data_IF_168187163834
#
_entry.id   IF_168187163834
#
_cell.length_a   1.000
_cell.length_b   1.000
_cell.length_c   1.000
_cell.angle_alpha   90.00
_cell.angle_beta   90.00
_cell.angle_gamma   90.00
#
_symmetry.space_group_name_H-M   'P 1'
#
loop_
_entity.id
_entity.type
_entity.pdbx_description
1 polymer ?
#
# COMPACT_ATOMS: atom_id res chain seq x y z
N UNK A 1 38.76 1.28 42.45
CA UNK A 1 37.12 1.32 42.18
C UNK A 1 37.38 2.24 40.44
N UNK A 2 36.88 1.44 39.58
CA UNK A 2 36.52 1.85 38.30
C UNK A 2 35.69 2.84 38.48
N UNK A 3 36.54 4.48 37.33
CA UNK A 3 35.53 5.37 37.14
C UNK A 3 34.28 5.02 35.96
N UNK A 4 32.99 4.80 36.90
CA UNK A 4 32.06 4.61 35.90
C UNK A 4 31.63 6.13 35.19
N UNK A 5 31.20 5.77 33.89
CA UNK A 5 31.45 6.85 32.35
C UNK A 5 29.91 6.21 32.41
N UNK A 6 28.76 7.59 32.83
CA UNK A 6 27.40 7.80 32.32
C UNK A 6 27.51 7.39 30.23
N UNK A 7 26.63 7.13 29.76
CA UNK A 7 26.41 6.77 28.43
C UNK A 7 26.13 8.28 27.89
N UNK A 8 26.25 9.05 27.18
CA UNK A 8 25.78 10.15 26.54
C UNK A 8 25.21 10.17 25.45
N UNK A 9 23.82 10.29 25.90
CA UNK A 9 23.12 10.26 24.44
C UNK A 9 23.15 11.70 23.54
N UNK A 10 24.25 11.25 22.68
CA UNK A 10 23.97 12.67 21.80
C UNK A 10 23.59 12.20 20.32
N UNK A 11 22.53 13.05 20.02
CA UNK A 11 22.06 13.40 18.31
C UNK A 11 23.11 13.44 17.65
N UNK A 12 23.55 12.32 16.78
CA UNK A 12 24.70 12.67 16.19
C UNK A 12 24.53 13.52 15.23
N UNK A 13 25.50 14.72 14.94
CA UNK A 13 25.88 15.68 13.91
C UNK A 13 25.23 15.17 12.80
N UNK A 14 25.14 13.95 12.22
CA UNK A 14 24.36 13.50 10.73
C UNK A 14 23.18 13.35 10.59
N UNK A 15 22.45 12.85 12.19
CA UNK A 15 21.04 13.01 12.57
C UNK A 15 20.43 14.30 11.99
N UNK A 16 20.90 15.04 13.21
CA UNK A 16 20.35 17.02 13.34
C UNK A 16 20.62 17.55 11.75
N UNK A 17 21.89 17.32 11.02
CA UNK A 17 21.80 17.81 9.62
C UNK A 17 20.55 16.58 8.85
N UNK A 18 20.26 15.20 8.98
CA UNK A 18 19.35 15.23 7.99
C UNK A 18 17.63 15.69 8.21
N UNK A 19 17.01 15.46 9.45
CA UNK A 19 16.45 16.57 10.04
C UNK A 19 16.36 17.77 9.79
N UNK A 20 17.30 18.69 9.37
CA UNK A 20 16.83 20.08 9.78
C UNK A 20 16.72 20.05 7.77
N UNK A 21 17.20 19.34 6.91
CA UNK A 21 17.29 19.00 5.31
C UNK A 21 15.63 18.99 4.91
N UNK A 22 15.26 17.45 5.97
CA UNK A 22 13.97 17.08 5.89
C UNK A 22 13.09 18.00 6.24
N UNK A 23 13.20 18.55 7.62
CA UNK A 23 12.18 19.61 7.76
C UNK A 23 12.33 21.00 6.64
N UNK A 24 13.37 21.63 5.58
CA UNK A 24 13.58 22.14 4.79
C UNK A 24 12.29 21.67 3.51
N UNK A 25 12.29 20.42 3.18
CA UNK A 25 11.67 19.43 2.28
C UNK A 25 10.34 19.53 2.66
N UNK A 26 9.79 19.60 4.11
CA UNK A 26 8.72 19.46 4.31
C UNK A 26 7.72 20.98 4.47
N UNK A 27 8.44 22.00 4.75
CA UNK A 27 8.43 23.46 4.51
C UNK A 27 8.61 23.93 2.90
N UNK A 28 8.49 23.21 2.38
CA UNK A 28 9.01 23.59 0.85
C UNK A 28 9.92 24.73 0.64
N UNK A 29 11.06 25.00 1.08
CA UNK A 29 12.19 25.40 0.87
C UNK A 29 13.16 24.63 0.16
N UNK A 30 12.93 23.66 0.64
CA UNK A 30 13.51 22.67 -0.88
C UNK A 30 12.62 21.91 -1.61
N UNK A 31 12.62 22.42 -2.85
CA UNK A 31 11.63 22.25 -3.80
C UNK A 31 11.69 20.02 -4.17
N UNK A 32 10.82 19.69 -5.03
CA UNK A 32 10.84 18.53 -5.60
C UNK A 32 11.79 18.88 -6.65
N UNK A 33 12.51 17.54 -7.42
CA UNK A 33 13.45 18.31 -8.00
C UNK A 33 14.68 19.03 -7.76
N UNK A 34 14.76 19.98 -7.09
CA UNK A 34 15.98 20.70 -6.43
C UNK A 34 17.41 20.11 -6.27
N UNK A 35 18.26 20.83 -6.87
CA UNK A 35 19.88 20.26 -7.19
C UNK A 35 20.16 20.51 -5.31
N UNK A 36 20.65 19.85 -4.19
CA UNK A 36 21.00 20.36 -3.42
C UNK A 36 22.31 20.62 -3.35
N UNK A 37 23.19 21.44 -2.18
CA UNK A 37 24.44 21.87 -2.88
C UNK A 37 25.27 20.79 -2.18
N UNK A 38 26.75 20.37 -3.19
CA UNK A 38 27.61 18.95 -3.04
C UNK A 38 27.89 18.84 -1.53
N UNK A 39 28.10 17.75 -1.32
CA UNK A 39 28.96 17.40 0.28
C UNK A 39 29.63 18.26 0.86
N UNK A 40 30.60 18.73 -0.15
CA UNK A 40 31.72 20.13 0.27
C UNK A 40 30.63 21.21 0.71
N UNK A 41 30.19 21.85 0.12
CA UNK A 41 29.28 23.28 0.17
C UNK A 41 28.78 22.92 1.61
N UNK A 42 27.92 21.38 1.82
CA UNK A 42 27.03 21.39 2.64
C UNK A 42 27.61 21.26 4.03
N UNK A 43 29.22 20.37 3.84
CA UNK A 43 30.20 20.49 5.17
C UNK A 43 30.79 21.26 5.50
N UNK A 44 31.31 22.52 4.85
CA UNK A 44 30.94 23.78 4.83
C UNK A 44 30.24 24.64 5.72
N UNK A 45 28.77 24.57 5.02
CA UNK A 45 27.68 25.49 6.01
C UNK A 45 27.23 24.59 7.30
N UNK A 46 26.76 23.49 7.07
CA UNK A 46 26.93 22.98 8.72
C UNK A 46 28.31 23.15 9.54
N UNK A 47 29.49 22.90 9.40
CA UNK A 47 30.52 23.39 9.73
C UNK A 47 31.07 22.07 10.61
N UNK A 48 30.48 20.95 9.77
CA UNK A 48 30.98 19.10 9.78
C UNK A 48 32.23 18.92 8.93
N UNK A 49 32.48 17.57 8.86
CA UNK A 49 32.93 16.86 7.89
C UNK A 49 32.40 16.16 6.87
N UNK A 50 32.81 16.18 5.85
CA UNK A 50 32.22 15.48 4.07
C UNK A 50 32.01 14.25 4.37
N UNK A 51 32.41 13.27 5.37
CA UNK A 51 32.03 11.25 5.80
C UNK A 51 30.87 12.08 6.65
N UNK A 52 30.28 13.04 7.35
CA UNK A 52 29.32 13.16 8.60
C UNK A 52 28.07 13.64 7.75
N UNK A 53 28.11 14.64 6.48
CA UNK A 53 27.13 14.79 5.75
C UNK A 53 26.59 13.72 4.97
N UNK A 54 28.25 13.10 4.37
CA UNK A 54 27.41 11.56 3.60
C UNK A 54 26.55 10.87 4.02
N UNK A 55 26.73 10.55 5.57
CA UNK A 55 25.73 9.28 6.36
C UNK A 55 24.29 10.43 6.35
N UNK A 56 24.49 11.92 6.89
CA UNK A 56 22.75 12.37 6.76
C UNK A 56 22.52 12.25 5.52
N UNK A 57 23.26 12.31 4.32
CA UNK A 57 22.32 12.16 2.76
C UNK A 57 22.11 10.57 2.42
N UNK A 58 22.43 9.80 3.09
CA UNK A 58 22.27 8.59 3.05
C UNK A 58 20.91 8.09 4.02
N UNK A 59 20.59 8.77 4.88
CA UNK A 59 20.00 8.83 5.73
C UNK A 59 18.47 9.40 4.60
N UNK A 60 18.44 10.37 4.38
CA UNK A 60 17.80 11.06 3.63
C UNK A 60 17.29 10.02 2.04
N UNK A 61 18.29 9.43 2.15
CA UNK A 61 18.15 8.55 0.74
C UNK A 61 17.22 7.62 1.48
N UNK A 62 17.82 6.78 2.24
CA UNK A 62 16.68 6.01 2.66
C UNK A 62 15.32 5.88 3.14
N UNK A 63 15.15 7.43 3.31
CA UNK A 63 13.53 8.05 3.75
C UNK A 63 12.57 8.17 2.12
N UNK A 64 13.44 8.53 1.20
CA UNK A 64 13.45 8.44 -0.26
C UNK A 64 12.90 10.30 -0.57
N UNK A 65 13.54 11.02 0.16
CA UNK A 65 13.03 12.66 0.69
C UNK A 65 14.68 12.81 -0.68
N UNK A 66 15.71 12.04 -1.46
CA UNK A 66 16.69 12.61 -2.11
C UNK A 66 17.20 11.46 -3.29
N UNK A 67 17.31 11.72 -4.02
CA UNK A 67 18.04 10.52 -5.24
C UNK A 67 19.07 11.01 -5.73
N UNK A 68 20.33 10.28 -5.95
CA UNK A 68 21.93 10.67 -6.30
C UNK A 68 21.82 10.27 -8.29
N UNK A 69 22.52 11.07 -8.95
CA UNK A 69 22.10 11.34 -10.33
C UNK A 69 23.72 10.87 -10.74
N UNK A 70 23.85 9.95 -11.37
CA UNK A 70 25.45 10.26 -12.24
C UNK A 70 25.97 11.42 -13.45
N UNK A 71 26.67 11.24 -13.72
CA UNK A 71 27.48 11.96 -15.16
C UNK A 71 27.82 13.48 -15.03
N UNK A 72 28.00 14.01 -15.77
CA UNK A 72 28.25 15.51 -15.87
C UNK A 72 26.64 16.23 -15.73
N UNK A 73 26.00 16.35 -15.20
CA UNK A 73 24.78 17.07 -14.64
C UNK A 73 24.53 16.10 -13.61
N UNK A 74 25.56 15.22 -13.03
CA UNK A 74 25.00 14.69 -11.65
C UNK A 74 24.80 15.42 -10.20
N UNK A 75 24.50 14.84 -9.58
CA UNK A 75 24.73 15.63 -8.35
C UNK A 75 23.05 14.50 -7.04
N UNK A 76 22.84 15.23 -6.15
CA UNK A 76 21.62 14.79 -5.15
C UNK A 76 20.84 14.99 -5.51
N UNK A 77 19.23 15.38 -5.65
CA UNK A 77 18.12 16.23 -5.67
C UNK A 77 17.22 15.70 -5.17
N UNK A 78 16.50 16.45 -4.68
CA UNK A 78 15.28 16.17 -3.42
C UNK A 78 14.17 15.28 -4.52
N UNK A 79 13.99 14.78 -3.92
CA UNK A 79 12.84 13.68 -4.68
C UNK A 79 11.25 13.83 -3.70
N UNK A 80 10.13 14.22 -4.42
CA UNK A 80 9.37 13.19 -3.30
C UNK A 80 9.35 11.83 -3.70
N UNK A 81 9.08 11.32 -2.32
CA UNK A 81 8.17 10.11 -2.23
C UNK A 81 7.02 9.43 -3.43
N UNK A 82 7.48 8.42 -4.06
CA UNK A 82 6.98 7.99 -5.17
C UNK A 82 5.56 7.34 -4.61
N UNK A 83 4.26 7.97 -4.69
CA UNK A 83 3.16 7.19 -4.07
C UNK A 83 3.31 5.60 -4.21
N UNK A 84 3.80 5.33 -5.39
CA UNK A 84 3.59 3.48 -5.99
C UNK A 84 5.00 3.14 -4.91
N UNK A 85 5.83 3.65 -4.18
CA UNK A 85 7.33 2.92 -3.66
C UNK A 85 6.47 3.03 -1.99
N UNK A 86 6.03 4.01 -1.87
CA UNK A 86 5.46 4.15 -0.58
C UNK A 86 4.77 2.57 -0.23
N UNK A 87 3.48 3.11 -1.11
CA UNK A 87 2.73 1.73 -0.94
C UNK A 87 2.71 0.62 -1.29
N UNK A 88 3.92 0.15 -1.99
CA UNK A 88 4.69 -0.92 -1.60
C UNK A 88 5.11 -1.08 -0.53
N UNK A 89 5.91 -0.25 -0.05
CA UNK A 89 6.78 -0.59 1.41
C UNK A 89 5.46 -1.09 2.90
N UNK A 90 4.65 0.21 2.58
CA UNK A 90 3.33 -0.24 3.27
C UNK A 90 2.80 -1.92 3.21
N UNK A 91 2.62 -1.98 2.12
CA UNK A 91 1.96 -3.35 1.71
C UNK A 91 2.92 -4.24 1.88
N UNK A 92 4.15 -4.70 2.11
CA UNK A 92 4.99 -5.38 2.48
C UNK A 92 5.06 -5.34 4.17
N UNK A 93 4.83 -4.02 4.59
CA UNK A 93 4.77 -4.16 5.74
C UNK A 93 3.69 -4.65 6.86
N UNK A 94 2.53 -4.31 6.02
CA UNK A 94 1.14 -5.24 6.31
C UNK A 94 1.51 -6.84 6.14
N UNK A 95 2.25 -6.98 4.65
CA UNK A 95 2.58 -8.48 4.68
C UNK A 95 3.04 -9.20 6.13
N UNK A 96 4.36 -8.67 5.89
CA UNK A 96 4.67 -8.93 7.59
C UNK A 96 4.33 -9.38 8.49
N UNK A 97 3.36 -8.03 8.92
CA UNK A 97 2.48 -8.38 10.51
C UNK A 97 1.59 -9.85 10.35
N UNK A 98 1.18 -9.77 9.10
CA UNK A 98 0.30 -11.51 8.90
C UNK A 98 0.77 -12.09 9.10
N UNK A 99 2.09 -12.11 8.39
CA UNK A 99 2.71 -13.56 8.00
C UNK A 99 3.73 -13.81 9.88
N UNK A 100 3.90 -13.07 10.48
CA UNK A 100 3.90 -13.13 11.87
C UNK A 100 3.15 -13.04 12.56
N UNK A 101 2.03 -13.15 11.99
CA UNK A 101 0.56 -12.96 13.35
C UNK A 101 0.20 -12.50 14.18
N UNK A 102 0.62 -11.12 13.85
CA UNK A 102 0.80 -9.79 14.15
C UNK A 102 -0.73 -9.05 13.86
N UNK A 103 -1.47 -9.71 12.78
CA UNK A 103 -2.89 -9.24 12.92
C UNK A 103 -3.36 -10.60 12.29
N UNK A 104 -4.65 -11.20 13.05
CA UNK A 104 -6.07 -11.78 11.92
C UNK A 104 -6.33 -11.87 11.20
N UNK A 105 -7.07 -13.09 10.75
CA UNK A 105 -7.92 -12.85 9.49
C UNK A 105 -8.89 -12.04 9.87
N UNK A 106 -9.63 -12.10 11.17
CA UNK A 106 -11.19 -11.31 11.32
C UNK A 106 -10.52 -10.26 11.64
N UNK A 107 -9.27 -9.20 11.58
CA UNK A 107 -9.37 -7.92 11.83
C UNK A 107 -8.57 -7.54 9.92
N UNK A 108 -8.31 -8.40 9.34
CA UNK A 108 -7.53 -8.29 7.85
C UNK A 108 -9.24 -8.10 7.33
N UNK A 109 -10.36 -8.99 8.00
CA UNK A 109 -11.72 -8.79 6.70
C UNK A 109 -12.23 -7.91 7.56
N UNK A 110 -12.39 -7.33 8.63
CA UNK A 110 -12.74 -5.72 8.74
C UNK A 110 -12.04 -4.87 8.70
N UNK A 111 -10.69 -4.66 8.88
CA UNK A 111 -10.18 -3.02 8.12
C UNK A 111 -10.21 -3.41 7.06
N UNK A 112 -10.56 -4.21 5.53
CA UNK A 112 -10.52 -4.30 4.26
C UNK A 112 -12.32 -3.97 4.30
N UNK A 113 -12.90 -4.58 4.86
CA UNK A 113 -14.67 -3.85 4.82
C UNK A 113 -14.48 -2.64 4.99
N UNK A 114 -14.55 -1.80 6.10
CA UNK A 114 -14.32 -0.67 6.61
C UNK A 114 -13.36 0.47 5.63
N UNK A 115 -12.60 0.10 5.29
CA UNK A 115 -11.64 1.11 4.64
C UNK A 115 -12.28 1.18 3.21
N UNK A 116 -12.68 -0.19 2.35
CA UNK A 116 -12.87 -0.28 1.12
C UNK A 116 -14.48 0.25 1.09
N UNK A 117 -15.53 0.01 2.00
CA UNK A 117 -16.95 0.76 2.35
C UNK A 117 -16.74 2.53 1.97
N UNK A 118 -15.56 3.02 2.21
CA UNK A 118 -16.17 4.14 1.73
C UNK A 118 -15.37 5.01 0.47
N UNK A 119 -15.05 3.55 0.51
CA UNK A 119 -14.74 3.82 -1.95
C UNK A 119 -15.65 3.46 -2.22
N UNK A 120 -16.61 2.58 -1.87
CA UNK A 120 -17.42 1.92 -2.58
C UNK A 120 -18.40 3.32 -2.96
N UNK A 121 -18.71 3.64 -1.57
CA UNK A 121 -19.27 5.47 -1.46
C UNK A 121 -18.90 6.21 -2.77
N UNK A 122 -17.86 6.74 -2.39
CA UNK A 122 -16.96 7.27 -3.27
C UNK A 122 -17.19 7.29 -4.92
N UNK A 123 -17.01 5.67 -4.93
CA UNK A 123 -16.70 5.27 -6.31
C UNK A 123 -18.10 5.70 -7.19
N UNK A 124 -19.27 5.31 -6.27
CA UNK A 124 -20.55 5.55 -6.82
C UNK A 124 -20.70 7.38 -7.36
N UNK A 125 -20.42 8.19 -6.57
CA UNK A 125 -20.43 9.05 -6.96
C UNK A 125 -19.85 9.25 -8.38
N UNK A 126 -18.42 9.38 -8.16
CA UNK A 126 -17.51 10.02 -8.74
C UNK A 126 -16.95 8.87 -10.09
N UNK A 127 -17.50 7.97 -10.09
CA UNK A 127 -16.96 6.74 -11.20
C UNK A 127 -17.20 7.22 -12.94
N UNK A 128 -16.53 7.05 -13.82
CA UNK A 128 -16.84 7.25 -14.89
C UNK A 128 -17.31 6.39 -15.51
N UNK A 129 -17.82 6.08 -17.02
CA UNK A 129 -17.93 5.27 -17.42
C UNK A 129 -16.68 3.86 -17.84
N UNK A 130 -15.24 4.72 -17.90
CA UNK A 130 -13.76 4.13 -18.10
C UNK A 130 -13.86 3.02 -16.95
N UNK A 131 -14.03 3.38 -15.76
CA UNK A 131 -14.27 2.84 -14.80
C UNK A 131 -15.31 1.31 -14.29
N UNK A 132 -16.21 1.95 -15.21
CA UNK A 132 -17.33 0.71 -15.53
C UNK A 132 -16.91 -0.71 -16.59
N UNK A 133 -16.46 -0.02 -17.62
CA UNK A 133 -15.84 -0.95 -18.62
C UNK A 133 -14.51 -2.09 -18.40
N UNK A 134 -13.95 -1.10 -17.57
CA UNK A 134 -12.47 -1.96 -16.42
C UNK A 134 -13.36 -2.97 -15.89
N UNK A 135 -13.88 -2.68 -14.85
CA UNK A 135 -15.02 -3.34 -14.16
C UNK A 135 -15.45 -4.68 -14.60
N UNK A 136 -16.38 -4.57 -15.37
CA UNK A 136 -16.91 -5.33 -16.80
C UNK A 136 -16.04 -6.35 -17.52
N UNK A 137 -15.00 -5.97 -17.77
CA UNK A 137 -13.22 -6.52 -18.69
C UNK A 137 -12.96 -7.12 -17.02
N UNK A 138 -12.86 -7.20 -15.94
CA UNK A 138 -12.82 -8.04 -15.11
C UNK A 138 -13.76 -9.42 -14.39
N UNK A 139 -14.99 -8.83 -14.90
CA UNK A 139 -16.03 -9.37 -14.44
C UNK A 139 -15.08 -10.63 -15.41
N UNK A 140 -15.56 -10.47 -16.58
CA UNK A 140 -16.00 -10.89 -18.31
C UNK A 140 -14.46 -12.13 -18.11
N UNK A 141 -13.33 -11.63 -17.68
CA UNK A 141 -12.28 -12.19 -17.68
C UNK A 141 -12.37 -13.37 -16.29
N UNK A 142 -12.58 -13.44 -15.54
CA UNK A 142 -13.01 -14.07 -14.09
C UNK A 142 -13.73 -15.25 -14.49
N UNK A 143 -14.96 -15.01 -15.50
CA UNK A 143 -16.00 -15.82 -15.76
C UNK A 143 -14.94 -16.97 -16.78
N UNK A 144 -14.00 -16.63 -17.26
CA UNK A 144 -13.44 -17.57 -18.38
C UNK A 144 -13.00 -18.73 -17.54
N UNK A 145 -13.44 -20.09 -18.13
CA UNK A 145 -13.38 -21.27 -17.62
C UNK A 145 -12.10 -21.76 -17.56
N UNK A 146 -10.98 -21.06 -18.07
CA UNK A 146 -9.89 -21.87 -17.88
C UNK A 146 -8.79 -20.73 -17.95
N UNK A 147 -9.16 -20.03 -17.19
CA UNK A 147 -8.38 -18.96 -16.58
C UNK A 147 -7.88 -19.39 -14.98
N UNK A 148 -6.24 -19.23 -15.44
CA UNK A 148 -5.67 -20.19 -14.07
C UNK A 148 -5.85 -19.32 -12.91
N UNK A 149 -5.75 -19.86 -11.53
CA UNK A 149 -6.05 -19.64 -10.25
C UNK A 149 -5.43 -18.23 -9.85
N UNK A 150 -4.07 -18.29 -10.66
CA UNK A 150 -3.08 -17.34 -10.46
C UNK A 150 -4.01 -15.26 -10.96
N UNK A 151 -4.14 -16.19 -12.35
CA UNK A 151 -4.75 -15.04 -13.15
C UNK A 151 -6.09 -14.05 -12.54
N UNK A 152 -7.13 -15.23 -12.20
CA UNK A 152 -7.98 -14.88 -11.31
C UNK A 152 -7.98 -13.84 -9.77
N UNK A 153 -7.09 -14.41 -9.42
CA UNK A 153 -6.59 -13.72 -7.79
C UNK A 153 -5.82 -12.38 -8.63
N UNK A 154 -5.03 -12.30 -9.18
CA UNK A 154 -4.21 -10.92 -9.69
C UNK A 154 -6.13 -9.93 -10.64
N UNK A 155 -7.11 -11.02 -11.26
CA UNK A 155 -8.15 -10.13 -11.39
C UNK A 155 -8.80 -9.64 -10.75
N UNK A 156 -9.18 -10.65 -9.68
CA UNK A 156 -9.35 -9.75 -8.52
C UNK A 156 -9.15 -9.00 -7.44
N UNK A 157 -7.41 -8.40 -7.53
CA UNK A 157 -7.04 -7.65 -7.09
C UNK A 157 -7.16 -6.20 -7.58
N UNK A 158 -7.15 -6.51 -9.72
CA UNK A 158 -7.68 -5.23 -10.30
C UNK A 158 -8.69 -4.94 -10.50
N UNK A 159 -9.63 -5.55 -10.03
CA UNK A 159 -11.24 -5.07 -9.85
C UNK A 159 -11.18 -4.18 -8.56
N UNK A 160 -10.84 -4.75 -7.54
CA UNK A 160 -10.86 -3.89 -6.23
C UNK A 160 -9.82 -2.59 -6.52
N UNK A 161 -8.83 -2.74 -6.87
CA UNK A 161 -8.70 -1.23 -6.88
C UNK A 161 -8.77 -0.47 -8.16
N UNK A 162 -9.67 -0.78 -9.20
CA UNK A 162 -10.78 0.19 -9.79
C UNK A 162 -11.85 0.88 -9.27
N UNK A 163 -12.13 -0.16 -8.24
CA UNK A 163 -13.06 0.96 -7.08
C UNK A 163 -12.32 1.76 -6.40
N UNK A 164 -11.19 1.32 -6.05
CA UNK A 164 -10.30 2.25 -5.21
C UNK A 164 -10.26 3.43 -5.85
N UNK A 165 -9.74 3.65 -7.42
CA UNK A 165 -9.81 4.54 -8.06
C UNK A 165 -10.46 5.30 -8.71
N UNK A 166 -11.78 4.69 -8.20
CA UNK A 166 -13.41 5.43 -8.98
C UNK A 166 -13.71 6.19 -7.84
N UNK A 167 -13.38 6.03 -6.59
CA UNK A 167 -13.47 7.03 -5.31
C UNK A 167 -12.98 8.47 -5.83
N UNK A 168 -12.03 8.66 -6.38
CA UNK A 168 -11.49 10.12 -6.98
C UNK A 168 -10.57 10.93 -6.01
N UNK A 169 -10.27 9.78 -4.70
CA UNK A 169 -9.22 10.65 -3.75
C UNK A 169 -7.97 9.99 -4.02
N UNK A 170 -6.92 10.79 -3.93
CA UNK A 170 -5.49 10.39 -3.63
C UNK A 170 -4.76 9.62 -3.26
N UNK A 171 -5.43 10.19 -1.70
CA UNK A 171 -4.88 9.52 -0.28
C UNK A 171 -5.41 8.15 -0.06
N UNK A 172 -6.66 7.94 0.07
CA UNK A 172 -6.86 7.00 -0.61
C UNK A 172 -7.10 5.92 -1.09
N UNK A 173 -6.34 6.14 -2.29
CA UNK A 173 -6.35 5.64 -3.63
C UNK A 173 -4.56 5.38 -3.04
N UNK A 174 -3.73 5.84 -2.50
CA UNK A 174 -2.56 5.74 -2.02
C UNK A 174 -2.71 4.23 -0.93
N UNK A 175 -3.29 4.71 0.07
CA UNK A 175 -3.74 3.51 1.48
C UNK A 175 -4.23 2.16 1.27
N UNK A 176 -5.23 2.76 0.27
CA UNK A 176 -5.96 1.16 -0.46
C UNK A 176 -5.34 0.18 -1.21
N UNK A 177 -4.93 1.11 -1.96
CA UNK A 177 -3.72 -0.14 -2.61
C UNK A 177 -2.98 -0.71 -2.15
N UNK A 178 -2.36 -0.14 -1.30
CA UNK A 178 -1.03 -0.72 -0.28
C UNK A 178 -2.27 -1.73 0.47
N UNK A 179 -3.23 -1.55 1.08
CA UNK A 179 -4.13 -2.74 1.63
C UNK A 179 -4.67 -3.80 0.90
N UNK A 180 -4.93 -3.58 -0.26
CA UNK A 180 -5.69 -4.15 -1.70
C UNK A 180 -4.63 -5.11 -2.09
N UNK A 181 -3.29 -4.96 -2.50
CA UNK A 181 -1.87 -5.53 -3.18
C UNK A 181 -1.61 -6.38 -1.69
N UNK A 182 -1.74 -5.91 -0.30
CA UNK A 182 -1.01 -6.62 0.66
C UNK A 182 -1.68 -7.71 0.91
N UNK A 183 -3.38 -7.37 1.24
CA UNK A 183 -4.34 -8.54 2.30
C UNK A 183 -4.89 -9.12 1.01
N UNK A 184 -5.20 -9.13 -0.05
CA UNK A 184 -5.96 -10.08 -1.18
C UNK A 184 -4.80 -11.16 -1.58
N UNK A 185 -3.85 -10.81 -2.42
CA UNK A 185 -2.90 -12.54 -2.51
C UNK A 185 -3.25 -13.26 -0.84
N UNK A 186 -2.75 -12.51 0.05
CA UNK A 186 -2.60 -13.70 1.22
C UNK A 186 -4.14 -14.22 1.68
N UNK A 187 -5.36 -13.37 1.38
CA UNK A 187 -6.66 -14.07 1.59
C UNK A 187 -7.09 -15.28 0.79
N UNK A 188 -6.84 -14.50 -1.10
CA UNK A 188 -6.60 -15.63 -1.98
C UNK A 188 -6.15 -16.71 -1.81
N UNK A 189 -5.03 -16.81 -0.96
CA UNK A 189 -4.05 -18.08 -0.75
C UNK A 189 -4.42 -18.66 0.26
N UNK A 190 -5.16 -18.16 1.06
CA UNK A 190 -5.62 -18.96 2.34
C UNK A 190 -6.99 -19.95 1.58
N UNK A 191 -8.06 -19.35 1.09
CA UNK A 191 -9.39 -19.74 0.71
C UNK A 191 -9.22 -20.78 -0.74
N UNK A 192 -8.30 -20.58 -1.26
CA UNK A 192 -7.73 -20.86 -2.78
C UNK A 192 -8.33 -22.70 -2.69
N UNK A 193 -8.45 -23.24 -1.84
CA UNK A 193 -8.97 -24.78 -1.59
C UNK A 193 -10.31 -24.65 -1.69
N UNK A 194 -11.33 -24.00 -0.82
CA UNK A 194 -12.66 -23.75 -0.29
C UNK A 194 -13.24 -22.81 -0.84
N UNK A 195 -12.54 -21.89 -1.37
CA UNK A 195 -13.23 -21.05 -2.89
C UNK A 195 -14.37 -21.43 -3.67
N UNK A 196 -15.70 -20.68 -3.67
CA UNK A 196 -16.16 -20.91 -5.15
C UNK A 196 -16.02 -19.60 -5.94
N UNK A 197 -15.60 -19.93 -7.37
CA UNK A 197 -15.47 -18.53 -8.14
C UNK A 197 -16.69 -17.82 -8.71
N UNK A 198 -17.53 -18.54 -8.81
CA UNK A 198 -18.43 -18.24 -9.36
C UNK A 198 -19.38 -17.55 -8.20
N UNK A 199 -18.99 -17.79 -6.62
CA UNK A 199 -19.94 -17.05 -5.91
C UNK A 199 -19.24 -15.79 -5.80
N UNK A 200 -17.57 -15.61 -5.90
CA UNK A 200 -17.01 -14.50 -5.87
C UNK A 200 -17.41 -13.86 -6.81
N UNK A 201 -17.70 -13.84 -8.55
CA UNK A 201 -17.64 -13.45 -9.75
C UNK A 201 -19.32 -12.72 -9.14
N UNK A 202 -20.58 -13.30 -8.69
CA UNK A 202 -21.72 -12.68 -8.44
C UNK A 202 -22.11 -12.10 -7.65
N UNK A 203 -20.93 -11.94 -6.91
CA UNK A 203 -20.75 -10.25 -5.60
C UNK A 203 -20.14 -9.32 -6.18
N UNK A 204 -18.96 -9.41 -7.37
CA UNK A 204 -18.49 -8.79 -8.24
C UNK A 204 -19.56 -7.93 -9.06
N UNK A 205 -20.57 -8.52 -9.63
CA UNK A 205 -21.23 -8.46 -10.43
C UNK A 205 -22.92 -7.50 -9.86
N UNK A 206 -22.76 -8.07 -8.58
CA UNK A 206 -23.82 -7.10 -7.49
C UNK A 206 -23.32 -5.86 -7.56
N UNK A 207 -21.89 -5.75 -6.62
CA UNK A 207 -21.22 -4.44 -6.98
C UNK A 207 -20.90 -3.64 -7.83
N UNK A 208 -21.27 -3.93 -8.98
CA UNK A 208 -20.88 -3.33 -10.47
C UNK A 208 -22.11 -2.78 -10.53
N UNK A 209 -23.03 -3.97 -10.34
CA UNK A 209 -24.28 -2.99 -10.69
C UNK A 209 -25.15 -1.75 -9.61
N UNK A 210 -24.73 -2.19 -8.36
CA UNK A 210 -25.01 -0.92 -7.52
C UNK A 210 -24.19 0.50 -7.90
N UNK A 211 -22.63 0.27 -8.49
CA UNK A 211 -21.74 1.02 -9.05
C UNK A 211 -22.10 1.47 -10.37
N UNK A 212 -23.11 1.18 -11.09
CA UNK A 212 -23.56 1.74 -12.23
C UNK A 212 -24.98 2.11 -11.80
N UNK A 213 -25.42 2.06 -10.73
CA UNK A 213 -26.88 2.84 -10.30
C UNK A 213 -26.49 3.86 -9.83
N UNK A 214 -25.28 4.27 -9.23
CA UNK A 214 -24.38 5.41 -8.33
C UNK A 214 -24.90 5.20 -6.97
N UNK A 215 -25.86 3.80 -6.32
CA UNK A 215 -25.99 3.70 -5.12
C UNK A 215 -25.01 2.91 -4.62
N UNK A 216 -24.55 3.78 -3.55
CA UNK A 216 -23.41 4.13 -3.10
C UNK A 216 -23.61 3.20 -1.54
N UNK A 217 -24.42 3.13 -0.97
CA UNK A 217 -25.04 1.69 0.22
C UNK A 217 -25.51 0.88 -0.14
N UNK A 218 -25.44 0.10 -1.37
CA UNK A 218 -26.22 -0.96 -2.36
C UNK A 218 -24.56 -1.47 -2.57
N UNK A 219 -23.71 -0.49 -2.88
CA UNK A 219 -22.22 -0.30 -3.18
C UNK A 219 -21.94 -1.68 -1.83
N UNK A 220 -21.84 -0.77 -0.84
CA UNK A 220 -21.14 -1.15 0.16
C UNK A 220 -22.02 -2.29 0.99
N UNK A 221 -23.53 -2.85 1.22
CA UNK A 221 -23.95 -3.95 1.14
C UNK A 221 -23.47 -5.38 0.38
N UNK A 222 -23.30 -5.21 -0.75
CA UNK A 222 -22.13 -6.09 -1.95
C UNK A 222 -21.57 -6.25 -1.13
N UNK A 223 -20.54 -5.35 -0.90
CA UNK A 223 -19.08 -5.42 -0.85
C UNK A 223 -19.09 -6.42 0.51
N UNK A 224 -20.34 -6.08 1.77
CA UNK A 224 -20.37 -6.90 3.21
C UNK A 224 -20.78 -8.03 2.63
N UNK A 225 -21.44 -8.07 1.76
CA UNK A 225 -21.79 -9.78 0.96
C UNK A 225 -20.57 -10.39 0.82
N UNK A 226 -19.80 -9.95 -0.15
CA UNK A 226 -18.65 -10.74 -0.56
C UNK A 226 -17.39 -10.98 0.86
N UNK A 227 -17.48 -10.08 1.97
CA UNK A 227 -16.49 -9.99 2.89
C UNK A 227 -17.00 -11.20 3.47
N UNK A 228 -18.25 -11.47 3.53
CA UNK A 228 -18.91 -12.17 4.93
C UNK A 228 -18.65 -13.53 4.30
N UNK A 229 -18.58 -13.87 3.01
CA UNK A 229 -18.76 -15.11 1.85
C UNK A 229 -17.38 -15.38 2.58
N UNK A 230 -16.11 -14.43 1.83
CA UNK A 230 -14.74 -14.59 2.36
C UNK A 230 -14.47 -15.16 3.88
N UNK A 231 -14.79 -14.53 4.93
CA UNK A 231 -14.84 -15.11 6.39
C UNK A 231 -15.10 -16.27 6.09
N UNK A 232 -16.64 -16.96 5.74
CA UNK A 232 -16.80 -18.02 5.80
C UNK A 232 -16.02 -19.28 5.09
N UNK A 233 -15.26 -18.77 4.36
CA UNK A 233 -14.14 -19.16 3.68
C UNK A 233 -13.09 -19.46 4.31
N UNK A 234 -12.54 -18.68 5.09
CA UNK A 234 -11.53 -18.57 6.05
C UNK A 234 -11.78 -19.77 7.55
N UNK A 235 -13.25 -19.89 7.74
CA UNK A 235 -13.44 -20.92 8.64
C UNK A 235 -13.40 -22.34 8.29
N UNK A 236 -13.77 -22.89 7.00
CA UNK A 236 -13.48 -23.72 6.32
C UNK A 236 -11.82 -24.41 5.89
N UNK A 237 -11.26 -23.19 5.58
CA UNK A 237 -9.91 -23.58 5.37
C UNK A 237 -9.38 -23.75 6.42
N UNK A 238 -9.25 -23.39 7.74
CA UNK A 238 -9.13 -23.52 8.97
C UNK A 238 -9.50 -25.07 9.42
N UNK A 239 -10.76 -25.53 8.83
CA UNK A 239 -11.36 -26.41 9.98
C UNK A 239 -10.24 -27.74 9.10
N UNK A 240 -10.07 -27.72 7.48
CA UNK A 240 -9.88 -28.11 6.86
C UNK A 240 -8.49 -28.56 6.98
N UNK A 241 -7.59 -27.48 7.39
CA UNK A 241 -6.18 -27.81 7.93
C UNK A 241 -5.85 -27.90 9.33
N UNK A 242 -6.70 -28.32 9.99
CA UNK A 242 -6.78 -28.81 11.73
C UNK A 242 -7.26 -30.37 11.22
N UNK A 243 -8.12 -31.19 10.12
CA UNK A 243 -8.44 -31.89 9.97
C UNK A 243 -7.06 -33.10 9.16
N UNK A 244 -6.35 -32.20 8.36
CA UNK A 244 -5.22 -32.95 7.80
C UNK A 244 -3.66 -32.49 8.65
N UNK A 245 -3.51 -32.05 9.72
CA UNK A 245 -2.98 -32.21 10.65
C UNK A 245 -3.07 -34.18 11.12
N UNK A 246 -1.63 -34.62 11.28
CA UNK A 246 -1.86 -35.67 12.14
C UNK A 246 -1.82 -36.03 13.24
#
# INVERSE_FOLDING_TARGET
>A
MEPSYGQIVTTSAASQIADQLQQAIMDGRLKVDERLPTEEELAAQFGVSRPTVREALKRLAARHLIRSRRGPTGGTFVTGPSPEELATSLGTSVTLLVATGGVSLEEMATARLEMEAVCCRLAAQNRTDAHLVALEAEIALQRTASLSDQDFCASDVRFHRTIVDAAGNALLRFLMNAVVEALMPVSNMIIFRVRDRKEIVAHHETLLAALRDRDGEAAVAALGGLVRYIRAQYEKAEEARKAARP
#
